data_IF_523362324956
#
_entry.id   IF_523362324956
#
_cell.length_a   1.000
_cell.length_b   1.000
_cell.length_c   1.000
_cell.angle_alpha   90.00
_cell.angle_beta   90.00
_cell.angle_gamma   90.00
#
_symmetry.space_group_name_H-M   'P 1'
#
loop_
_entity.id
_entity.type
_entity.pdbx_description
1 polymer ?
#
# COMPACT_ATOMS: atom_id res chain seq x y z
N UNK A 1 -11.44 23.36 -10.37
CA UNK A 1 -9.94 22.72 -10.33
C UNK A 1 -10.12 21.77 -9.37
N UNK A 2 -10.52 20.68 -9.46
CA UNK A 2 -10.96 19.78 -8.41
C UNK A 2 -9.44 19.58 -7.63
N UNK A 3 -9.43 20.30 -6.25
CA UNK A 3 -8.30 19.73 -5.33
C UNK A 3 -7.71 18.69 -5.41
N UNK A 4 -6.95 18.26 -5.28
CA UNK A 4 -5.76 16.91 -4.55
C UNK A 4 -5.42 16.91 -3.52
N UNK A 5 -6.16 16.64 -2.73
CA UNK A 5 -5.90 16.55 -1.45
C UNK A 5 -5.19 15.01 -1.42
N UNK A 6 -4.46 15.00 -1.71
CA UNK A 6 -4.01 13.46 -1.96
C UNK A 6 -3.22 13.10 -0.72
N UNK A 7 -2.47 14.39 -0.25
CA UNK A 7 -1.65 13.95 1.48
C UNK A 7 -1.69 14.78 2.05
N UNK A 8 -2.18 14.55 3.64
CA UNK A 8 -1.69 15.46 4.70
C UNK A 8 -0.39 15.13 5.37
N UNK A 9 0.17 16.41 4.95
CA UNK A 9 1.81 15.75 5.07
C UNK A 9 2.29 15.74 6.33
N UNK A 10 1.66 16.08 7.80
CA UNK A 10 1.95 15.51 8.91
C UNK A 10 1.68 14.35 9.35
N UNK A 11 0.41 13.54 8.74
CA UNK A 11 0.18 12.48 8.90
C UNK A 11 -0.08 11.19 8.46
N UNK A 12 0.57 11.65 7.24
CA UNK A 12 0.69 10.82 6.10
C UNK A 12 2.16 10.01 6.11
N UNK A 13 1.54 8.58 6.18
CA UNK A 13 2.95 7.25 6.39
C UNK A 13 3.55 6.70 4.95
N UNK A 14 4.52 6.86 4.20
CA UNK A 14 4.58 6.62 3.08
C UNK A 14 5.42 4.95 3.44
N UNK A 15 5.51 4.24 2.71
CA UNK A 15 5.94 2.67 2.50
C UNK A 15 7.08 2.63 1.41
N UNK A 16 8.08 2.53 1.12
CA UNK A 16 9.39 2.55 0.50
C UNK A 16 9.75 0.90 0.17
N UNK A 17 10.19 0.69 -0.81
CA UNK A 17 11.54 0.23 -0.85
C UNK A 17 13.16 0.31 -0.27
N UNK A 18 13.59 -0.58 -0.24
CA UNK A 18 14.98 -0.03 0.06
C UNK A 18 15.76 0.86 -0.54
N UNK A 19 15.60 0.81 -2.07
CA UNK A 19 15.96 1.99 -3.27
C UNK A 19 15.23 3.15 -2.67
N UNK A 20 14.46 3.50 -2.13
CA UNK A 20 14.41 5.22 -1.48
C UNK A 20 14.39 5.39 -0.07
N UNK A 21 15.89 5.30 0.52
CA UNK A 21 16.20 5.62 1.48
C UNK A 21 16.64 6.77 1.32
N UNK A 22 17.21 7.56 0.39
CA UNK A 22 17.05 8.68 0.25
C UNK A 22 15.75 9.57 0.09
N UNK A 23 14.41 9.15 0.25
CA UNK A 23 13.44 9.99 0.32
C UNK A 23 13.65 11.07 1.05
N UNK A 24 12.77 12.31 0.98
CA UNK A 24 12.88 12.89 2.06
C UNK A 24 11.98 12.65 3.10
N UNK A 25 12.58 12.49 4.30
CA UNK A 25 11.62 12.16 5.68
C UNK A 25 11.62 12.91 6.29
N UNK A 26 11.70 14.30 5.91
CA UNK A 26 11.57 16.01 6.36
C UNK A 26 9.79 16.54 6.74
N UNK A 27 9.38 16.07 4.87
CA UNK A 27 7.92 16.27 4.86
C UNK A 27 6.89 14.71 5.10
N UNK A 28 7.66 13.75 5.08
CA UNK A 28 6.64 12.55 5.30
C UNK A 28 7.66 11.30 6.25
N UNK A 29 6.49 10.59 7.28
CA UNK A 29 7.17 9.46 7.47
C UNK A 29 7.27 8.04 6.45
N UNK A 30 8.59 8.36 6.33
CA UNK A 30 9.14 6.94 5.15
C UNK A 30 9.26 5.94 6.39
N UNK A 31 8.59 4.70 5.66
CA UNK A 31 8.80 3.13 6.44
C UNK A 31 9.42 2.26 5.69
N UNK A 32 10.41 1.90 5.48
CA UNK A 32 10.95 1.10 4.66
C UNK A 32 11.51 -0.43 5.44
N UNK A 33 11.63 -1.66 4.97
CA UNK A 33 12.02 -2.75 5.20
C UNK A 33 13.72 -2.93 5.94
N UNK A 34 13.67 -3.03 7.20
CA UNK A 34 14.90 -2.46 8.14
C UNK A 34 16.05 -3.74 7.31
N UNK A 35 17.20 -3.25 7.10
CA UNK A 35 18.58 -3.55 6.74
C UNK A 35 19.48 -3.89 8.10
N UNK A 36 20.28 -5.05 8.18
CA UNK A 36 21.48 -5.42 8.71
C UNK A 36 22.47 -3.95 8.62
N UNK A 37 23.04 -3.56 9.77
CA UNK A 37 23.85 -2.62 9.46
C UNK A 37 25.30 -3.68 9.41
N UNK A 38 26.33 -2.79 8.94
CA UNK A 38 27.58 -3.40 8.85
C UNK A 38 27.90 -4.22 9.94
N UNK A 39 28.18 -5.42 10.27
CA UNK A 39 28.97 -5.91 11.39
C UNK A 39 27.92 -6.29 12.26
N UNK A 40 26.43 -6.65 11.98
CA UNK A 40 24.79 -6.97 12.12
C UNK A 40 25.36 -8.47 11.99
N UNK A 41 24.88 -9.32 12.25
CA UNK A 41 24.21 -10.97 11.56
C UNK A 41 23.00 -11.08 12.14
N UNK A 42 22.01 -10.40 13.17
CA UNK A 42 20.91 -10.25 12.86
C UNK A 42 20.18 -8.41 13.34
N UNK A 43 19.03 -8.66 13.35
CA UNK A 43 18.09 -7.73 13.26
C UNK A 43 17.52 -8.04 15.14
N UNK A 44 17.23 -6.66 16.22
CA UNK A 44 16.72 -7.09 16.83
C UNK A 44 15.35 -7.54 17.21
N UNK A 45 14.50 -8.54 17.78
CA UNK A 45 13.11 -8.84 17.88
C UNK A 45 12.28 -7.93 17.74
N UNK A 46 12.84 -6.99 17.77
CA UNK A 46 11.97 -5.48 17.68
C UNK A 46 11.80 -5.24 16.55
N UNK A 47 12.92 -5.11 15.65
CA UNK A 47 13.41 -4.20 14.64
C UNK A 47 12.76 -5.56 13.32
N UNK A 48 12.84 -7.15 13.68
CA UNK A 48 12.85 -7.99 12.85
C UNK A 48 10.86 -7.82 12.70
N UNK A 49 10.68 -7.35 13.67
CA UNK A 49 8.75 -7.53 14.01
C UNK A 49 8.20 -6.29 13.46
N UNK A 50 8.71 -5.25 13.22
CA UNK A 50 8.96 -4.19 12.47
C UNK A 50 9.06 -4.30 11.00
N UNK A 51 9.75 -5.00 10.61
CA UNK A 51 10.48 -5.07 9.18
C UNK A 51 9.66 -6.01 8.77
N UNK A 52 8.85 -7.48 8.82
CA UNK A 52 8.31 -7.80 8.90
C UNK A 52 6.49 -7.61 8.29
N UNK A 53 6.40 -6.74 8.97
CA UNK A 53 5.06 -5.66 9.24
C UNK A 53 5.04 -5.17 7.77
N UNK A 54 6.12 -4.48 7.91
CA UNK A 54 5.88 -2.99 6.83
C UNK A 54 6.37 -4.31 5.36
N UNK A 55 6.98 -5.25 5.50
CA UNK A 55 6.95 -6.10 3.92
C UNK A 55 6.18 -7.10 4.29
N UNK A 56 5.08 -7.20 4.93
CA UNK A 56 3.76 -7.84 5.02
C UNK A 56 2.97 -6.70 3.84
N UNK A 57 2.93 -5.63 4.88
CA UNK A 57 2.41 -4.58 4.40
C UNK A 57 2.43 -4.03 2.38
N UNK A 58 3.37 -3.98 2.14
CA UNK A 58 4.34 -4.02 0.61
C UNK A 58 3.62 -4.79 -0.23
N UNK A 59 3.28 -6.50 0.38
CA UNK A 59 3.26 -7.06 -0.24
C UNK A 59 1.93 -7.74 -0.61
N UNK A 60 0.97 -7.06 0.27
CA UNK A 60 -0.49 -6.98 0.24
C UNK A 60 -0.56 -5.33 -0.95
N UNK A 61 -0.01 -4.91 -0.93
CA UNK A 61 0.08 -3.32 -2.17
C UNK A 61 0.47 -4.07 -3.17
N UNK A 62 1.42 -4.74 -2.99
CA UNK A 62 1.85 -5.35 -4.31
C UNK A 62 1.34 -5.83 -5.51
N UNK A 63 0.29 -6.90 -4.29
CA UNK A 63 -0.40 -8.24 -4.84
C UNK A 63 -2.08 -6.98 -5.71
N UNK A 64 -2.43 -6.29 -5.01
CA UNK A 64 -3.71 -5.72 -5.55
C UNK A 64 -3.33 -4.87 -6.97
N UNK A 65 -1.87 -3.99 -6.41
CA UNK A 65 -1.53 -3.86 -7.74
C UNK A 65 -1.21 -4.30 -8.68
N UNK A 66 -0.37 -5.85 -8.52
CA UNK A 66 -0.69 -6.70 -9.49
C UNK A 66 -2.07 -6.85 -10.44
N UNK A 67 -2.62 -6.78 -9.74
CA UNK A 67 -4.37 -7.35 -10.09
C UNK A 67 -4.37 -6.21 -11.16
N UNK A 68 -4.70 -5.28 -10.55
CA UNK A 68 -4.46 -3.63 -11.45
C UNK A 68 -3.88 -3.73 -12.58
N UNK A 69 -2.77 -3.90 -12.51
CA UNK A 69 -1.77 -3.87 -13.83
C UNK A 69 -2.46 -4.57 -15.10
N UNK A 70 -3.65 -5.84 -15.02
CA UNK A 70 -3.58 -6.79 -16.22
C UNK A 70 -4.53 -5.53 -16.91
N UNK A 71 -5.20 -4.42 -16.54
CA UNK A 71 -6.11 -3.86 -17.13
C UNK A 71 -4.83 -2.74 -18.06
N UNK A 72 -5.25 -3.04 -19.52
CA UNK A 72 -4.47 -1.98 -20.25
C UNK A 72 -4.36 -0.58 -19.80
N UNK A 73 -5.17 0.05 -19.55
CA UNK A 73 -5.70 1.26 -19.11
C UNK A 73 -5.08 1.77 -17.79
N UNK A 74 -4.15 1.06 -17.16
CA UNK A 74 -3.03 1.35 -15.75
C UNK A 74 -1.55 0.34 -16.55
N UNK A 75 -1.98 -1.02 -17.31
CA UNK A 75 -0.76 -1.32 -18.02
C UNK A 75 0.45 -0.66 -18.97
N UNK A 76 -0.49 0.49 -19.27
CA UNK A 76 0.06 1.75 -20.28
C UNK A 76 0.27 2.76 -20.23
N UNK A 77 1.37 3.79 -20.87
CA UNK A 77 1.43 5.03 -20.76
C UNK A 77 -0.30 5.82 -20.59
N UNK A 78 -0.15 6.51 -19.36
CA UNK A 78 -1.27 6.85 -19.38
C UNK A 78 -1.61 8.49 -19.87
N UNK A 79 -2.68 8.64 -20.34
CA UNK A 79 -2.36 10.06 -21.52
C UNK A 79 -2.88 11.01 -19.81
N UNK A 80 -2.22 12.11 -19.97
CA UNK A 80 -2.24 13.14 -19.03
C UNK A 80 -3.77 13.28 -18.75
N UNK A 81 -4.68 13.83 -19.96
CA UNK A 81 -6.10 14.13 -19.12
C UNK A 81 -6.81 12.94 -18.43
N UNK A 82 -6.20 11.90 -18.36
CA UNK A 82 -6.53 10.77 -17.50
C UNK A 82 -5.95 10.54 -15.60
N UNK A 83 -5.05 11.60 -16.16
CA UNK A 83 -4.19 11.55 -14.03
C UNK A 83 -5.10 12.27 -13.30
N UNK A 84 -5.93 13.02 -14.09
CA UNK A 84 -6.76 13.50 -12.94
C UNK A 84 -7.92 12.77 -12.39
N UNK A 85 -8.46 11.56 -13.37
CA UNK A 85 -9.13 10.96 -13.36
C UNK A 85 -8.80 9.50 -12.23
N UNK A 86 -7.20 9.29 -11.93
CA UNK A 86 -6.90 7.85 -11.84
C UNK A 86 -7.49 7.12 -10.31
N UNK A 87 -7.94 8.21 -10.16
CA UNK A 87 -8.43 7.67 -7.97
C UNK A 87 -9.21 7.25 -9.09
N UNK A 88 -10.94 7.72 -9.27
CA UNK A 88 -11.81 7.61 -9.83
C UNK A 88 -12.25 6.01 -10.76
N UNK A 89 -10.89 6.24 -11.19
CA UNK A 89 -10.79 4.74 -12.49
C UNK A 89 -10.36 3.47 -11.25
N UNK A 90 -9.13 3.39 -10.71
CA UNK A 90 -8.63 2.73 -9.81
C UNK A 90 -9.95 2.28 -8.59
N UNK A 91 -10.33 3.01 -8.39
CA UNK A 91 -11.60 2.43 -7.53
C UNK A 91 -12.36 1.66 -8.46
N UNK A 92 -13.04 2.16 -9.77
CA UNK A 92 -13.94 1.50 -10.57
C UNK A 92 -13.14 -0.01 -10.49
N UNK A 93 -11.69 -0.36 -11.66
CA UNK A 93 -11.45 -1.37 -12.02
C UNK A 93 -11.11 -2.08 -10.38
N UNK A 94 -10.76 -1.38 -8.94
CA UNK A 94 -10.62 -2.44 -8.15
C UNK A 94 -12.20 -3.01 -7.67
N UNK A 95 -13.22 -2.53 -7.74
CA UNK A 95 -14.37 -2.66 -8.16
C UNK A 95 -15.23 -4.41 -8.49
N UNK A 96 -14.85 -4.40 -10.13
CA UNK A 96 -14.66 -4.73 -11.42
C UNK A 96 -13.91 -6.28 -10.72
N UNK A 97 -12.68 -5.81 -10.03
CA UNK A 97 -11.64 -7.27 -9.95
C UNK A 97 -12.60 -8.31 -8.67
N UNK A 98 -12.85 -7.42 -7.79
CA UNK A 98 -13.42 -8.05 -6.52
C UNK A 98 -14.79 -8.72 -6.99
N UNK A 99 -15.62 -8.40 -8.07
CA UNK A 99 -16.87 -8.66 -8.52
C UNK A 99 -16.36 -10.28 -9.87
N UNK A 100 -15.03 -9.97 -10.23
CA UNK A 100 -14.79 -11.12 -11.22
C UNK A 100 -13.83 -11.72 -10.85
N UNK A 101 -12.68 -11.62 -10.09
CA UNK A 101 -11.42 -12.43 -9.71
C UNK A 101 -11.64 -12.75 -8.80
N UNK A 102 -10.80 -13.89 -8.67
CA UNK A 102 -10.32 -14.19 -7.01
C UNK A 102 -9.90 -13.86 -6.15
N UNK A 103 -10.39 -13.73 -4.69
CA UNK A 103 -9.95 -12.94 -3.80
C UNK A 103 -8.69 -13.43 -3.19
N UNK A 104 -8.04 -12.30 -3.06
CA UNK A 104 -6.55 -12.16 -3.27
C UNK A 104 -6.46 -12.25 -1.29
N UNK A 105 -7.76 -12.67 -0.64
CA UNK A 105 -7.75 -13.03 0.58
C UNK A 105 -9.38 -13.98 0.83
N UNK A 106 -8.68 -15.31 0.82
CA UNK A 106 -9.72 -16.19 1.51
C UNK A 106 -9.91 -16.27 2.60
N UNK A 107 -10.94 -16.27 3.73
CA UNK A 107 -11.13 -15.70 5.02
C UNK A 107 -10.83 -17.75 5.30
N UNK A 108 -9.47 -17.61 5.92
CA UNK A 108 -9.05 -18.93 6.30
C UNK A 108 -9.13 -19.08 7.67
N UNK A 109 -9.56 -20.20 8.95
CA UNK A 109 -9.71 -20.26 10.06
C UNK A 109 -8.18 -19.62 10.77
N UNK A 110 -7.23 -19.07 10.04
CA UNK A 110 -5.70 -19.41 10.51
C UNK A 110 -5.43 -17.51 9.99
N UNK A 111 -6.39 -17.20 8.89
CA UNK A 111 -6.09 -15.82 8.46
C UNK A 111 -6.37 -14.54 9.03
N UNK A 112 -7.17 -14.90 10.22
CA UNK A 112 -7.46 -13.39 10.74
C UNK A 112 -6.90 -12.24 10.59
N UNK A 113 -5.58 -12.74 10.85
CA UNK A 113 -4.23 -11.47 10.77
C UNK A 113 -4.56 -10.65 9.88
N UNK A 114 -4.66 -10.74 8.41
CA UNK A 114 -4.45 -10.01 7.35
C UNK A 114 -5.95 -9.50 6.98
N UNK A 115 -6.92 -9.76 7.61
CA UNK A 115 -8.44 -9.28 7.33
C UNK A 115 -8.05 -8.46 8.10
N UNK A 116 -8.09 -8.37 9.59
CA UNK A 116 -7.81 -7.39 10.34
C UNK A 116 -7.33 -6.45 10.08
N UNK A 117 -6.71 -6.23 9.26
CA UNK A 117 -5.85 -4.90 9.24
C UNK A 117 -6.03 -4.18 7.91
N UNK A 118 -6.80 -4.86 7.33
CA UNK A 118 -7.74 -3.90 6.12
C UNK A 118 -9.29 -3.33 7.15
N UNK A 119 -9.43 -4.16 7.77
CA UNK A 119 -10.94 -3.70 8.80
C UNK A 119 -10.45 -2.10 9.13
N UNK A 120 -9.31 -1.96 9.45
CA UNK A 120 -9.45 -0.46 9.99
C UNK A 120 -9.58 0.56 9.21
N UNK A 121 -9.97 0.34 8.25
CA UNK A 121 -10.67 1.25 7.18
C UNK A 121 -12.15 1.91 7.25
N UNK A 122 -12.71 0.42 7.30
CA UNK A 122 -14.57 1.17 7.82
C UNK A 122 -14.55 1.75 9.29
N UNK A 123 -13.83 2.04 10.40
CA UNK A 123 -14.41 2.47 11.20
C UNK A 123 -13.43 4.12 11.06
N UNK A 124 -12.82 4.62 9.85
CA UNK A 124 -12.97 5.96 9.80
C UNK A 124 -13.72 7.00 8.81
N UNK A 125 -14.74 5.88 7.98
CA UNK A 125 -15.66 6.41 7.16
C UNK A 125 -17.04 7.00 8.37
N UNK A 126 -17.14 5.94 9.26
CA UNK A 126 -18.19 6.22 10.46
C UNK A 126 -18.65 7.08 11.26
N UNK A 127 -17.21 8.25 11.80
CA UNK A 127 -16.46 8.90 12.71
C UNK A 127 -16.64 10.75 12.20
N UNK A 128 -17.03 10.99 10.85
CA UNK A 128 -17.12 12.19 10.50
C UNK A 128 -18.07 12.28 9.84
#
# INVERSE_FOLDING_TARGET
>A
IGNIHIFDETTDEFIGDKGFRDADDERFTVRIPLSLQKGQTRLSTRDANTKRKITKLRNCIEREFGRLKQWKIIGSIIDTNLIFKIGSLLKILGAVDNIYLELLFVPNNNGEQDINFIKHREVIQNVL
#
